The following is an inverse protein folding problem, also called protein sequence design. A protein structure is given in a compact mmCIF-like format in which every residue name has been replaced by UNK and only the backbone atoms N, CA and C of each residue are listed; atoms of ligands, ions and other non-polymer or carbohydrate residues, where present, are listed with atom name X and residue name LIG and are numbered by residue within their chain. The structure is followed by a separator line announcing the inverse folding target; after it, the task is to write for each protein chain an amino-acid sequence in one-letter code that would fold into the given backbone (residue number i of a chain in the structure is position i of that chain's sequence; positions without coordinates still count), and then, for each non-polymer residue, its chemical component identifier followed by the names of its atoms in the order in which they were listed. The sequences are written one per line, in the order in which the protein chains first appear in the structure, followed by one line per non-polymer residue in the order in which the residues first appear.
data_IF_308950747230
#
_entry.id   IF_308950747230
#
_cell.length_a   1.000
_cell.length_b   1.000
_cell.length_c   1.000
_cell.angle_alpha   90.00
_cell.angle_beta   90.00
_cell.angle_gamma   90.00
#
_symmetry.space_group_name_H-M   'P 1'
#
loop_
_entity.id
_entity.type
_entity.pdbx_description
1 polymer ?
#
# COMPACT_ATOMS: atom_id res chain seq x y z
N UNK A 1 -13.36 -59.51 35.48
CA UNK A 1 -13.04 -58.41 36.87
C UNK A 1 -12.04 -57.02 35.57
N UNK A 2 -11.14 -58.16 35.43
CA UNK A 2 -9.62 -57.49 35.00
C UNK A 2 -10.28 -57.04 33.29
N UNK A 3 -10.92 -57.78 32.52
CA UNK A 3 -11.27 -57.62 31.12
C UNK A 3 -11.87 -55.89 31.15
N UNK A 4 -13.09 -56.05 31.86
CA UNK A 4 -13.66 -54.84 31.44
C UNK A 4 -13.06 -53.57 31.69
N UNK A 5 -11.78 -53.08 32.92
CA UNK A 5 -11.16 -52.21 33.21
C UNK A 5 -10.09 -52.06 31.87
N UNK A 6 -9.44 -52.98 31.67
CA UNK A 6 -8.79 -52.68 30.44
C UNK A 6 -9.63 -52.18 29.30
N UNK A 7 -10.78 -52.59 28.74
CA UNK A 7 -11.37 -52.02 27.75
C UNK A 7 -11.75 -51.00 28.09
N UNK A 8 -12.29 -50.14 29.28
CA UNK A 8 -12.80 -49.10 29.59
C UNK A 8 -11.24 -47.70 29.20
N UNK A 9 -9.90 -48.68 30.23
CA UNK A 9 -9.31 -47.51 29.91
C UNK A 9 -8.56 -47.45 28.51
N UNK A 10 -8.83 -48.03 27.49
CA UNK A 10 -8.91 -48.39 25.83
C UNK A 10 -9.21 -47.27 25.20
N UNK A 11 -11.40 -47.18 25.79
CA UNK A 11 -11.83 -46.60 25.04
C UNK A 11 -11.39 -44.95 25.71
N UNK A 12 -10.87 -45.08 27.26
CA UNK A 12 -10.61 -43.22 27.28
C UNK A 12 -9.93 -42.85 26.39
N UNK A 13 -8.67 -43.73 26.63
CA UNK A 13 -6.87 -43.49 25.72
C UNK A 13 -7.78 -43.02 24.42
N UNK A 14 -8.34 -43.53 23.70
CA UNK A 14 -8.86 -43.80 22.00
C UNK A 14 -9.85 -42.21 22.18
N UNK A 15 -10.89 -41.95 23.15
CA UNK A 15 -11.57 -40.41 23.48
C UNK A 15 -10.19 -39.87 23.60
N UNK A 16 -9.56 -39.63 24.52
CA UNK A 16 -8.51 -38.27 24.42
C UNK A 16 -7.65 -38.32 23.21
N UNK A 17 -7.24 -39.07 22.46
CA UNK A 17 -6.58 -39.15 21.30
C UNK A 17 -7.33 -38.21 20.09
N UNK A 18 -8.77 -38.99 19.97
CA UNK A 18 -9.87 -38.02 19.40
C UNK A 18 -9.77 -36.40 19.35
N UNK A 19 -9.98 -36.32 21.03
CA UNK A 19 -10.72 -34.87 21.33
C UNK A 19 -8.87 -34.29 21.25
N UNK A 20 -7.95 -34.70 21.42
CA UNK A 20 -6.33 -33.93 21.06
C UNK A 20 -6.16 -33.68 19.37
N UNK A 21 -6.64 -34.95 18.50
CA UNK A 21 -6.88 -34.69 17.36
C UNK A 21 -7.70 -33.16 16.43
N UNK A 22 -8.39 -32.99 17.28
CA UNK A 22 -9.66 -32.54 16.78
C UNK A 22 -9.09 -30.96 17.33
N UNK A 23 -8.75 -30.56 18.64
CA UNK A 23 -8.30 -29.66 19.12
C UNK A 23 -7.08 -29.08 18.69
N UNK A 24 -6.09 -30.07 18.05
CA UNK A 24 -5.17 -29.61 17.38
C UNK A 24 -5.44 -29.62 16.03
N UNK A 25 -6.32 -29.85 15.33
CA UNK A 25 -7.28 -29.30 14.12
C UNK A 25 -7.61 -27.89 14.14
N UNK A 26 -8.55 -27.54 15.26
CA UNK A 26 -9.19 -26.54 15.20
C UNK A 26 -8.65 -25.18 15.91
N UNK A 27 -7.12 -25.16 16.77
CA UNK A 27 -5.80 -25.28 16.85
C UNK A 27 -5.10 -24.40 15.75
N UNK A 28 -4.67 -25.47 14.92
CA UNK A 28 -4.31 -25.26 13.92
C UNK A 28 -4.97 -24.52 12.58
N UNK A 29 -5.88 -25.16 12.64
CA UNK A 29 -6.56 -24.21 11.79
C UNK A 29 -6.99 -22.34 11.99
N UNK A 30 -7.19 -22.04 13.01
CA UNK A 30 -7.72 -20.95 13.61
C UNK A 30 -6.53 -20.21 14.05
N UNK A 31 -5.15 -21.24 14.41
CA UNK A 31 -4.02 -20.21 14.25
C UNK A 31 -3.63 -20.17 12.87
N UNK A 32 -3.51 -21.04 12.13
CA UNK A 32 -2.82 -20.75 10.43
C UNK A 32 -4.06 -19.71 9.44
N UNK A 33 -5.03 -19.54 10.25
CA UNK A 33 -5.57 -18.22 9.38
C UNK A 33 -5.50 -17.29 9.86
N UNK A 34 -5.13 -17.09 11.50
CA UNK A 34 -4.91 -15.53 11.80
C UNK A 34 -2.81 -15.42 11.52
N UNK A 35 -1.96 -15.96 11.33
CA UNK A 35 -0.93 -15.59 11.02
C UNK A 35 -0.46 -15.76 9.70
N UNK A 36 -1.14 -15.63 8.71
CA UNK A 36 -1.13 -15.45 7.41
C UNK A 36 -1.41 -13.97 6.76
N UNK A 37 -2.31 -13.42 8.18
CA UNK A 37 -2.24 -11.48 7.51
C UNK A 37 -1.12 -11.04 7.75
N UNK A 38 -0.47 -10.66 6.79
CA UNK A 38 0.80 -9.52 6.54
C UNK A 38 -0.29 -8.17 6.81
N UNK A 39 0.76 -6.88 7.69
CA UNK A 39 0.66 -5.90 7.55
C UNK A 39 1.18 -5.32 5.98
N UNK A 40 0.23 -5.13 4.92
CA UNK A 40 0.36 -4.62 4.05
C UNK A 40 -0.24 -2.98 3.71
N UNK A 41 0.67 -2.04 3.07
CA UNK A 41 0.53 -1.12 2.50
C UNK A 41 0.56 -0.81 0.61
N UNK A 42 -0.94 -0.01 0.93
CA UNK A 42 -1.33 0.00 -0.21
C UNK A 42 -1.15 2.06 -1.02
N UNK A 43 -0.34 2.04 -1.49
CA UNK A 43 -0.41 3.60 -1.82
C UNK A 43 -1.42 3.91 -3.37
N UNK A 44 -2.49 4.74 -2.89
CA UNK A 44 -3.51 5.20 -4.17
C UNK A 44 -2.66 6.15 -4.64
N UNK A 45 -2.81 6.20 -5.88
CA UNK A 45 -2.45 7.49 -7.06
C UNK A 45 -3.37 7.90 -7.79
N UNK A 46 -4.43 8.80 -7.92
CA UNK A 46 -4.94 8.94 -8.55
C UNK A 46 -4.65 10.85 -9.54
N UNK A 47 -4.91 10.51 -10.78
CA UNK A 47 -4.72 11.44 -11.39
C UNK A 47 -6.50 12.10 -11.66
N UNK A 48 -7.02 13.31 -10.95
CA UNK A 48 -8.30 13.94 -11.06
C UNK A 48 -8.79 14.93 -10.71
N UNK A 49 -8.51 15.61 -11.86
CA UNK A 49 -9.24 17.39 -11.88
C UNK A 49 -10.62 17.09 -10.90
N UNK A 50 -10.60 18.23 -10.49
CA UNK A 50 -12.07 18.37 -8.95
C UNK A 50 -12.33 20.06 -9.10
N UNK A 51 -13.21 20.49 -8.44
CA UNK A 51 -13.90 21.98 -8.57
C UNK A 51 -13.54 22.15 -6.97
N UNK A 52 -13.69 23.74 -6.92
CA UNK A 52 -13.18 24.09 -5.30
C UNK A 52 -13.96 22.90 -4.41
N UNK A 53 -13.72 22.69 -3.40
CA UNK A 53 -14.37 22.20 -2.21
C UNK A 53 -14.88 20.64 -2.48
N UNK A 54 -14.33 19.88 -3.70
CA UNK A 54 -14.47 18.49 -4.10
C UNK A 54 -13.17 17.72 -3.42
N UNK A 55 -13.68 16.39 -2.80
CA UNK A 55 -12.90 15.75 -2.27
C UNK A 55 -12.55 14.61 -2.83
N UNK A 56 -11.36 13.27 -3.32
CA UNK A 56 -11.43 12.16 -3.81
C UNK A 56 -11.61 11.28 -2.56
N UNK A 57 -12.47 10.06 -3.21
CA UNK A 57 -11.78 9.39 -1.97
C UNK A 57 -11.74 7.81 -2.59
N UNK A 58 -10.95 6.99 -2.51
CA UNK A 58 -11.14 5.39 -2.60
C UNK A 58 -11.51 4.44 -1.65
N UNK A 59 -12.83 3.98 -2.41
CA UNK A 59 -14.31 2.94 -1.63
C UNK A 59 -14.11 1.42 -2.28
N UNK A 60 -14.33 0.74 -1.68
CA UNK A 60 -13.95 -0.61 -1.62
C UNK A 60 -14.89 -1.59 -1.05
N UNK A 61 -14.19 -2.86 -1.44
CA UNK A 61 -15.66 -3.88 -0.70
C UNK A 61 -14.50 -4.37 0.60
N UNK A 62 -13.19 -3.96 0.86
CA UNK A 62 -13.06 -3.65 2.50
C UNK A 62 -13.55 -2.95 3.32
N UNK A 63 -14.07 -3.44 4.38
CA UNK A 63 -14.69 -2.46 5.69
C UNK A 63 -13.66 -1.01 5.88
N UNK A 64 -11.91 -1.29 5.75
CA UNK A 64 -11.42 -0.35 5.92
C UNK A 64 -11.29 0.74 4.95
N UNK A 65 -12.14 0.60 3.48
CA UNK A 65 -12.46 1.33 2.55
C UNK A 65 -14.07 1.48 2.63
N UNK A 66 -14.51 1.51 3.34
CA UNK A 66 -15.80 1.46 3.64
C UNK A 66 -16.86 1.32 3.13
N UNK A 67 -16.74 -0.29 2.54
CA UNK A 67 -17.66 -1.21 2.24
C UNK A 67 -18.60 -0.62 1.27
N UNK A 68 -18.00 -0.21 0.24
CA UNK A 68 -19.03 1.02 -0.71
C UNK A 68 -19.93 2.25 0.04
N UNK A 69 -19.28 2.33 1.21
CA UNK A 69 -19.63 3.76 1.47
C UNK A 69 -18.99 4.74 1.07
N UNK A 70 -18.97 5.82 0.48
CA UNK A 70 -18.30 6.66 -0.08
C UNK A 70 -18.01 7.72 1.15
N UNK A 71 -18.57 7.58 2.05
CA UNK A 71 -18.07 8.72 3.76
C UNK A 71 -17.37 8.24 4.72
N UNK A 72 -17.66 6.46 4.32
CA UNK A 72 -16.33 5.90 4.87
C UNK A 72 -15.33 5.19 4.08
N UNK A 73 -14.84 5.44 3.55
CA UNK A 73 -13.87 5.56 2.10
C UNK A 73 -12.74 6.25 2.14
N UNK A 74 -11.12 5.85 1.74
CA UNK A 74 -10.28 6.36 2.38
C UNK A 74 -10.10 7.93 1.55
N UNK A 75 -9.97 9.08 2.15
CA UNK A 75 -9.82 10.14 2.14
C UNK A 75 -8.63 10.22 1.24
N UNK A 76 -8.33 10.91 -0.09
CA UNK A 76 -7.20 11.32 -1.11
C UNK A 76 -6.76 12.59 -0.52
N UNK A 77 -5.43 13.30 -0.40
CA UNK A 77 -5.07 14.93 -0.44
C UNK A 77 -4.30 14.41 -1.14
N UNK A 78 -4.39 16.17 -1.72
CA UNK A 78 -4.11 16.99 -2.76
C UNK A 78 -3.22 18.24 -2.10
N UNK A 79 -2.32 18.62 -3.37
CA UNK A 79 -1.55 20.31 -2.95
C UNK A 79 -1.36 21.39 -4.07
N UNK A 80 -1.06 22.19 -3.98
CA UNK A 80 -0.89 22.89 -5.25
C UNK A 80 0.76 22.23 -6.24
N UNK A 81 1.36 21.57 -5.44
CA UNK A 81 2.45 21.53 -6.64
C UNK A 81 1.83 19.99 -6.83
N UNK A 82 1.18 19.11 -6.22
CA UNK A 82 0.90 17.45 -7.04
C UNK A 82 -0.35 17.70 -7.78
N UNK A 83 -1.37 18.26 -7.56
CA UNK A 83 -2.71 18.85 -8.12
C UNK A 83 -2.46 18.74 -9.99
N UNK A 84 -3.10 17.83 -10.37
CA UNK A 84 -4.56 16.73 -10.45
C UNK A 84 -3.72 15.80 -9.84
N UNK A 85 -2.88 15.18 -9.25
CA UNK A 85 -2.78 14.16 -8.08
C UNK A 85 -3.34 14.21 -6.79
N UNK A 86 -4.00 12.93 -6.73
CA UNK A 86 -4.54 12.62 -5.82
C UNK A 86 -3.65 11.21 -4.68
N UNK A 87 -3.50 11.72 -3.59
CA UNK A 87 -2.71 10.68 -2.93
C UNK A 87 -3.22 10.00 -1.34
N UNK A 88 -3.14 8.91 -1.32
CA UNK A 88 -3.86 8.35 0.08
C UNK A 88 -2.81 6.76 0.41
N UNK A 89 -3.17 6.13 1.82
CA UNK A 89 -3.06 5.14 1.47
C UNK A 89 -3.63 4.21 2.48
N UNK A 90 -4.02 3.13 2.17
CA UNK A 90 -4.20 2.30 2.76
C UNK A 90 -3.15 1.15 3.57
N UNK A 91 -3.79 0.67 4.94
CA UNK A 91 -2.92 -0.09 5.84
C UNK A 91 -3.74 -0.81 6.57
N UNK A 92 -3.56 -2.10 6.06
CA UNK A 92 -4.07 -3.12 6.54
C UNK A 92 -3.51 -4.76 6.90
N UNK A 93 -3.97 -5.30 7.36
CA UNK A 93 -3.55 -6.97 7.74
C UNK A 93 -4.64 -7.93 6.75
N UNK A 94 -3.93 -7.82 5.47
CA UNK A 94 -4.82 -8.60 4.23
C UNK A 94 -4.03 -9.79 4.07
N UNK A 95 -4.64 -10.89 3.50
CA UNK A 95 -4.14 -11.89 2.93
C UNK A 95 -3.39 -12.28 1.58
N UNK A 96 -2.53 -12.91 1.13
CA UNK A 96 -1.87 -13.00 0.56
C UNK A 96 -2.14 -13.06 -0.91
N UNK A 97 -2.30 -12.51 -2.02
CA UNK A 97 -3.37 -12.97 -3.75
C UNK A 97 -4.42 -12.80 -3.28
N UNK A 98 -5.08 -12.15 -1.98
CA UNK A 98 -6.23 -11.31 -1.91
C UNK A 98 -6.54 -10.30 -3.38
N UNK A 99 -7.43 -10.16 -3.76
CA UNK A 99 -8.14 -9.11 -4.86
C UNK A 99 -9.19 -8.21 -4.24
N UNK A 100 -8.63 -7.22 -4.43
CA UNK A 100 -9.71 -6.02 -3.69
C UNK A 100 -9.96 -5.23 -4.84
N UNK A 101 -11.61 -5.16 -4.31
CA UNK A 101 -12.07 -3.88 -5.27
C UNK A 101 -12.59 -2.93 -5.12
N UNK A 102 -12.00 -2.28 -5.61
CA UNK A 102 -12.44 -0.50 -5.02
C UNK A 102 -13.04 0.35 -6.68
N UNK A 103 -13.31 1.85 -6.38
CA UNK A 103 -13.22 3.02 -7.15
C UNK A 103 -12.82 3.99 -6.68
N UNK A 104 -12.61 5.05 -7.02
CA UNK A 104 -12.61 6.34 -7.02
C UNK A 104 -14.01 6.94 -7.26
N UNK A 105 -14.41 7.76 -6.25
CA UNK A 105 -15.51 8.67 -6.28
C UNK A 105 -15.42 10.48 -5.85
N UNK A 106 -15.51 11.49 -6.29
CA UNK A 106 -15.59 12.58 -5.90
C UNK A 106 -16.76 12.81 -4.98
N UNK A 107 -16.86 13.69 -3.51
CA UNK A 107 -17.67 13.96 -3.02
C UNK A 107 -17.56 15.40 -2.78
N UNK A 108 -19.13 15.69 -2.71
CA UNK A 108 -19.30 17.16 -2.85
C UNK A 108 -20.10 17.63 -1.69
N UNK A 109 -19.93 17.55 -0.36
CA UNK A 109 -21.16 17.79 0.40
C UNK A 109 -22.02 16.51 0.58
N UNK A 110 -23.16 16.60 -0.02
CA UNK A 110 -24.13 15.35 -0.37
C UNK A 110 -24.30 14.46 -1.91
N UNK A 111 -23.32 15.27 -2.90
CA UNK A 111 -23.35 14.77 -4.07
C UNK A 111 -22.14 14.08 -3.85
N UNK A 112 -21.98 13.06 -4.38
CA UNK A 112 -21.32 11.78 -4.77
C UNK A 112 -21.53 11.17 -6.14
N UNK A 113 -20.42 11.38 -6.96
CA UNK A 113 -19.80 11.11 -8.22
C UNK A 113 -18.92 10.01 -8.23
N UNK A 114 -19.73 8.78 -8.78
CA UNK A 114 -18.74 7.76 -9.04
C UNK A 114 -18.15 7.48 -10.00
N UNK A 115 -17.07 6.88 -10.57
CA UNK A 115 -16.66 6.37 -11.70
C UNK A 115 -17.73 5.08 -12.27
N UNK A 116 -17.35 5.89 -13.29
CA UNK A 116 -18.42 5.13 -14.97
C UNK A 116 -18.22 3.89 -15.11
N UNK A 117 -17.01 3.46 -15.08
CA UNK A 117 -16.29 2.56 -15.27
C UNK A 117 -16.82 1.20 -14.67
N UNK A 118 -15.96 -0.30 -15.47
CA UNK A 118 -16.30 -1.31 -13.94
C UNK A 118 -15.20 -0.84 -12.73
N UNK A 119 -15.75 -1.99 -11.29
CA UNK A 119 -14.99 -1.95 -10.66
C UNK A 119 -13.33 -2.60 -10.62
N UNK A 120 -12.38 -1.57 -10.08
CA UNK A 120 -11.01 -1.59 -10.27
C UNK A 120 -10.84 -2.87 -9.45
N UNK A 121 -9.72 -3.64 -9.63
CA UNK A 121 -8.95 -4.58 -8.65
C UNK A 121 -7.80 -4.61 -8.54
N UNK A 122 -7.57 -4.49 -7.08
CA UNK A 122 -5.76 -5.11 -7.11
C UNK A 122 -5.88 -6.46 -6.34
N UNK A 123 -4.61 -6.93 -6.78
CA UNK A 123 -4.14 -8.16 -6.30
C UNK A 123 -3.00 -7.96 -5.09
N UNK A 124 -3.10 -8.22 -4.36
CA UNK A 124 -2.30 -8.31 -2.83
C UNK A 124 -0.92 -9.25 -3.50
N UNK A 125 0.09 -8.31 -3.89
CA UNK A 125 1.04 -9.32 -4.01
C UNK A 125 2.37 -9.18 -3.15
N UNK A 126 2.39 -7.53 -2.66
CA UNK A 126 3.80 -7.10 -1.72
C UNK A 126 3.22 -6.71 -0.62
N UNK A 127 3.98 -6.53 0.47
CA UNK A 127 3.60 -5.75 1.62
C UNK A 127 3.64 -3.91 1.03
N UNK A 128 4.44 -3.56 0.18
CA UNK A 128 4.57 -2.17 -0.24
C UNK A 128 3.49 -2.40 -1.67
N UNK A 129 2.66 -1.76 -1.96
CA UNK A 129 2.07 -1.21 -3.56
C UNK A 129 1.91 0.09 -4.15
N UNK A 130 2.16 0.15 -5.08
CA UNK A 130 1.63 2.01 -5.65
C UNK A 130 0.80 1.67 -6.81
N UNK A 131 -0.75 2.14 -6.42
CA UNK A 131 -1.23 1.87 -7.65
C UNK A 131 -1.85 3.18 -8.50
N UNK A 132 -1.41 3.48 -9.31
CA UNK A 132 -1.61 4.42 -10.18
C UNK A 132 -3.01 4.49 -11.21
N UNK A 133 -3.74 5.55 -11.36
CA UNK A 133 -4.73 5.84 -12.08
C UNK A 133 -4.96 6.87 -12.45
N UNK A 134 -5.83 7.05 -13.55
CA UNK A 134 -6.50 8.31 -14.19
C UNK A 134 -8.30 7.87 -13.74
N UNK A 135 -9.00 8.59 -13.19
CA UNK A 135 -10.43 8.77 -12.88
C UNK A 135 -11.19 8.75 -14.57
N UNK A 136 -11.93 7.66 -14.32
CA UNK A 136 -12.91 7.27 -15.46
C UNK A 136 -12.04 6.85 -16.85
N UNK A 137 -10.81 6.56 -16.41
CA UNK A 137 -9.77 5.89 -17.75
C UNK A 137 -9.35 4.30 -17.00
N UNK A 138 -9.10 3.23 -17.65
CA UNK A 138 -8.37 2.11 -17.80
C UNK A 138 -6.98 2.05 -18.60
N UNK A 139 -5.92 2.00 -18.63
CA UNK A 139 -5.77 0.98 -17.62
C UNK A 139 -5.21 1.35 -16.34
N UNK A 140 -5.43 0.53 -14.96
CA UNK A 140 -4.16 0.80 -13.99
C UNK A 140 -2.68 0.59 -14.13
N UNK A 141 -2.58 1.37 -13.85
CA UNK A 141 -0.23 1.17 -13.38
C UNK A 141 -0.12 0.56 -12.34
N UNK A 142 0.09 -0.36 -12.01
CA UNK A 142 0.93 -0.95 -10.89
C UNK A 142 2.22 -0.76 -11.06
N UNK A 143 2.88 0.23 -9.87
CA UNK A 143 4.40 0.09 -9.90
C UNK A 143 4.67 -0.69 -8.53
N UNK A 144 5.85 -1.47 -9.46
CA UNK A 144 6.04 -2.16 -8.73
C UNK A 144 7.54 -1.54 -7.56
N UNK A 145 7.79 -1.71 -5.97
CA UNK A 145 8.62 -0.78 -5.49
C UNK A 145 8.52 -2.39 -4.99
N UNK A 146 9.95 -3.23 -5.12
CA UNK A 146 10.60 -3.92 -4.95
C UNK A 146 10.99 -3.58 -3.20
N UNK A 147 10.22 -4.58 -2.56
CA UNK A 147 11.20 -4.53 -1.26
C UNK A 147 12.30 -3.90 -0.82
N UNK A 148 13.08 -3.88 -0.39
CA UNK A 148 14.66 -3.72 -0.21
C UNK A 148 15.02 -5.18 0.81
N UNK A 149 14.20 -5.92 0.70
CA UNK A 149 14.32 -7.38 1.30
C UNK A 149 13.89 -8.38 0.15
N UNK A 150 13.54 -8.03 -0.60
CA UNK A 150 13.49 -9.16 -1.57
C UNK A 150 14.74 -9.31 -2.72
N UNK A 151 15.64 -8.69 -2.18
CA UNK A 151 16.77 -8.79 -3.03
C UNK A 151 17.55 -9.89 -2.50
N UNK A 152 17.51 -11.28 -2.48
CA UNK A 152 18.16 -12.29 -2.24
C UNK A 152 17.60 -13.59 -3.04
N UNK A 153 17.89 -14.00 -3.78
CA UNK A 153 17.54 -15.68 -3.96
C UNK A 153 17.62 -15.62 -5.47
N UNK A 154 18.53 -15.02 -6.18
CA UNK A 154 18.31 -15.09 -7.67
C UNK A 154 19.73 -15.04 -8.34
N UNK A 155 20.44 -16.06 -7.24
CA UNK A 155 22.13 -16.11 -8.25
C UNK A 155 22.10 -16.18 -9.85
N UNK A 156 21.90 -15.37 -10.45
CA UNK A 156 23.10 -15.05 -11.43
C UNK A 156 23.59 -13.30 -11.51
N UNK A 157 24.65 -13.14 -11.14
CA UNK A 157 25.39 -11.86 -10.46
C UNK A 157 26.07 -11.69 -12.42
N UNK A 158 25.33 -11.00 -13.32
CA UNK A 158 25.63 -9.97 -14.05
C UNK A 158 26.09 -9.00 -13.50
N UNK A 159 27.37 -8.31 -13.05
CA UNK A 159 28.26 -7.87 -12.72
C UNK A 159 27.99 -6.07 -13.81
N UNK A 160 26.79 -5.64 -13.59
CA UNK A 160 26.48 -4.32 -14.18
C UNK A 160 28.12 -3.29 -13.84
N UNK A 161 28.29 -3.26 -14.55
CA UNK A 161 29.32 -2.19 -14.66
C UNK A 161 29.02 -0.76 -13.94
N UNK A 162 28.76 -0.40 -12.59
CA UNK A 162 28.49 1.03 -12.39
C UNK A 162 29.65 1.90 -12.01
N UNK A 163 30.60 2.30 -13.26
CA UNK A 163 31.48 2.76 -13.43
C UNK A 163 30.99 4.71 -13.42
N UNK A 164 29.39 4.80 -13.50
CA UNK A 164 28.54 5.80 -13.22
C UNK A 164 28.21 6.50 -12.31
N UNK A 165 27.47 5.56 -11.50
CA UNK A 165 26.59 5.00 -10.62
C UNK A 165 26.70 5.98 -9.42
N UNK A 166 26.59 7.57 -9.74
CA UNK A 166 26.48 8.75 -8.51
C UNK A 166 25.61 8.15 -7.02
N UNK A 167 26.71 8.23 -6.46
CA UNK A 167 25.72 7.33 -5.16
C UNK A 167 25.53 8.79 -4.55
N UNK A 168 24.04 9.07 -4.23
CA UNK A 168 23.25 9.98 -3.56
C UNK A 168 23.05 10.11 -2.17
N UNK A 169 24.05 10.25 -1.42
CA UNK A 169 23.20 10.12 -0.21
C UNK A 169 22.39 11.13 0.55
N UNK A 170 21.35 10.28 1.05
CA UNK A 170 20.23 10.54 1.91
C UNK A 170 20.56 11.44 2.82
N UNK A 171 20.69 12.64 2.92
CA UNK A 171 20.45 13.10 4.11
C UNK A 171 19.44 12.95 4.86
N UNK A 172 19.55 12.56 5.79
CA UNK A 172 18.17 12.51 7.07
C UNK A 172 17.22 13.65 6.90
N UNK A 173 15.99 13.60 6.16
CA UNK A 173 15.27 14.44 6.60
C UNK A 173 14.77 14.20 7.57
N UNK A 174 14.79 15.15 8.34
CA UNK A 174 14.51 15.44 9.77
C UNK A 174 13.23 15.81 9.72
N UNK A 175 11.58 15.16 10.37
CA UNK A 175 10.59 15.50 10.36
C UNK A 175 10.49 17.16 10.35
N UNK A 176 9.12 17.69 9.74
CA UNK A 176 8.69 19.02 9.69
C UNK A 176 8.02 19.60 10.73
N UNK A 177 7.60 18.16 12.13
CA UNK A 177 6.86 18.92 13.22
C UNK A 177 8.25 18.78 14.28
N UNK A 178 8.72 19.17 14.61
CA UNK A 178 9.70 19.70 15.75
C UNK A 178 10.30 21.21 15.47
N UNK A 179 9.88 22.66 15.30
CA UNK A 179 10.19 23.43 15.92
C UNK A 179 9.34 24.17 17.02
N UNK A 180 10.21 24.19 18.16
CA UNK A 180 10.25 25.09 19.02
C UNK A 180 11.82 25.06 20.49
N UNK A 181 12.48 26.22 19.85
CA UNK A 181 13.70 26.21 21.13
C UNK A 181 15.04 25.78 20.56
N UNK A 182 15.35 26.71 19.85
CA UNK A 182 17.18 27.10 20.51
C UNK A 182 17.65 27.64 19.39
N UNK A 183 18.29 29.14 19.81
CA UNK A 183 18.96 30.46 19.00
C UNK A 183 20.29 29.83 19.02
N UNK A 184 20.33 30.70 17.73
CA UNK A 184 22.25 30.91 17.53
C UNK A 184 22.90 30.45 16.28
N UNK A 185 23.06 31.64 15.33
CA UNK A 185 23.93 32.10 13.89
C UNK A 185 24.69 30.59 13.34
N UNK A 186 24.19 30.77 12.56
CA UNK A 186 25.61 30.77 11.17
C UNK A 186 24.83 30.68 9.70
N UNK A 187 25.39 32.11 9.41
CA UNK A 187 25.05 32.06 7.78
C UNK A 187 25.37 30.94 7.15
N UNK A 188 24.26 30.31 6.19
CA UNK A 188 24.98 29.55 5.06
C UNK A 188 24.00 29.20 3.87
N UNK A 189 24.16 30.27 2.97
CA UNK A 189 23.83 29.77 1.33
C UNK A 189 22.28 28.81 1.42
N UNK A 190 21.48 29.64 1.07
CA UNK A 190 20.30 28.84 0.21
C UNK A 190 20.01 29.01 -0.94
N UNK A 191 20.86 28.70 -1.75
CA UNK A 191 20.87 29.03 -2.72
C UNK A 191 20.72 27.74 -3.95
N UNK A 192 21.24 27.01 -2.89
CA UNK A 192 21.00 25.30 -3.67
C UNK A 192 19.44 24.73 -3.32
N UNK A 193 18.75 24.99 -3.04
CA UNK A 193 17.65 24.21 -2.27
C UNK A 193 16.79 24.61 -3.75
N UNK A 194 16.25 26.20 -4.35
CA UNK A 194 15.63 26.11 -5.58
C UNK A 194 16.37 25.73 -7.20
N UNK A 195 17.27 25.65 -7.15
CA UNK A 195 18.17 25.04 -8.19
C UNK A 195 17.23 23.30 -8.60
N UNK A 196 17.88 22.78 -7.24
CA UNK A 196 17.37 21.06 -7.41
C UNK A 196 15.86 21.40 -7.46
N UNK A 197 15.14 21.46 -6.98
CA UNK A 197 13.40 21.80 -7.21
C UNK A 197 13.30 21.87 -8.80
N UNK A 198 14.08 22.96 -9.34
CA UNK A 198 13.89 23.36 -11.21
C UNK A 198 14.17 22.42 -11.77
N UNK A 199 15.66 21.64 -11.30
CA UNK A 199 16.33 20.58 -12.37
C UNK A 199 15.43 19.44 -12.42
N UNK A 200 14.68 18.82 -11.10
CA UNK A 200 13.86 17.76 -11.55
C UNK A 200 12.70 18.34 -12.08
N UNK A 201 12.11 19.41 -12.50
CA UNK A 201 10.72 19.95 -12.84
C UNK A 201 10.84 19.48 -14.81
N UNK A 202 12.25 20.42 -15.45
CA UNK A 202 12.56 20.32 -16.46
C UNK A 202 12.64 19.16 -17.36
N UNK A 203 13.44 17.96 -16.55
CA UNK A 203 13.61 16.70 -16.71
C UNK A 203 12.22 16.21 -16.87
N UNK A 204 11.05 16.13 -15.99
CA UNK A 204 9.79 15.52 -16.22
C UNK A 204 8.82 16.68 -17.80
N UNK A 205 9.11 17.51 -17.91
CA UNK A 205 8.74 18.59 -19.31
C UNK A 205 9.05 17.82 -20.03
N UNK A 206 11.16 17.53 -20.47
CA UNK A 206 11.64 17.14 -21.53
C UNK A 206 11.38 15.65 -22.13
N UNK A 207 10.47 14.30 -20.80
CA UNK A 207 10.28 13.27 -21.63
C UNK A 207 8.93 13.46 -21.89
N UNK A 208 8.17 14.13 -22.35
CA UNK A 208 6.90 14.48 -22.77
C UNK A 208 7.04 14.74 -24.48
N UNK A 209 7.81 15.24 -24.91
CA UNK A 209 8.02 15.60 -26.34
C UNK A 209 8.76 15.02 -27.26
N UNK A 210 9.08 13.70 -27.44
CA UNK A 210 9.44 12.77 -28.14
C UNK A 210 8.89 11.60 -28.26
N UNK A 211 7.82 11.76 -28.61
CA UNK A 211 6.73 10.79 -29.13
C UNK A 211 5.90 11.23 -30.40
N UNK A 212 6.01 11.61 -31.35
CA UNK A 212 5.03 11.63 -32.61
C UNK A 212 6.25 11.92 -33.98
N UNK A 213 6.05 11.02 -34.98
CA UNK A 213 5.39 11.44 -36.57
C UNK A 213 4.13 11.32 -36.34
#
# INVERSE_FOLDING_TARGET
MLFLNVRISLIYIKSQFIIAESLYNYLSNHLFQNWIKMSIQIYFKVRCETYFKQQVYIVGDQQIMGAWNPLEGIRLDTNSDIYPLWIGTLIADLEPNQLIKFKAVIVESQKIIWETIENRVVQVLYQYQTVLFTFESSPIKMLKIKSFFDCDQDSDVETANFSGARRRQLKNVVSPLEFDYLSSDSESDNSNISSIFVENIEVLNNFNKEEFP
#
